data_IF_001177036349
#
_entry.id   IF_001177036349
#
_cell.length_a   1.000
_cell.length_b   1.000
_cell.length_c   1.000
_cell.angle_alpha   90.00
_cell.angle_beta   90.00
_cell.angle_gamma   90.00
#
_symmetry.space_group_name_H-M   'P 1'
#
loop_
_entity.id
_entity.type
_entity.pdbx_description
1 polymer ?
#
# COMPACT_ATOMS: atom_id res chain seq x y z
N UNK A 1 -11.02 -27.64 -7.77
CA UNK A 1 -10.18 -26.92 -7.08
C UNK A 1 -11.06 -25.56 -6.53
N UNK A 2 -11.48 -25.57 -5.48
CA UNK A 2 -12.05 -24.68 -4.62
C UNK A 2 -10.94 -23.07 -5.13
N UNK A 3 -11.77 -22.16 -5.39
CA UNK A 3 -11.46 -21.27 -5.22
C UNK A 3 -11.12 -20.41 -3.80
N UNK A 4 -10.30 -19.86 -3.32
CA UNK A 4 -10.27 -19.34 -2.24
C UNK A 4 -11.51 -18.29 -2.06
N UNK A 5 -11.68 -18.13 -1.25
CA UNK A 5 -12.76 -16.84 -0.90
C UNK A 5 -12.26 -15.64 -0.40
N UNK A 6 -11.46 -15.01 -1.26
CA UNK A 6 -10.96 -13.98 -0.77
C UNK A 6 -9.34 -13.49 -2.09
N UNK A 7 -8.62 -12.60 -1.71
CA UNK A 7 -7.81 -12.48 -2.53
C UNK A 7 -6.38 -13.18 -2.24
N UNK A 8 -5.56 -13.36 -3.14
CA UNK A 8 -4.58 -14.29 -2.93
C UNK A 8 -3.42 -14.12 -4.03
N UNK A 9 -1.90 -14.64 -3.61
CA UNK A 9 -1.26 -14.72 -5.10
C UNK A 9 -0.64 -15.89 -5.39
N UNK A 10 -0.29 -16.35 -6.48
CA UNK A 10 0.23 -17.35 -7.09
C UNK A 10 1.09 -17.79 -7.03
N UNK A 11 2.29 -18.08 -6.85
CA UNK A 11 3.50 -18.23 -6.99
C UNK A 11 3.71 -19.79 -8.25
N UNK A 12 4.28 -18.99 -9.56
CA UNK A 12 4.40 -20.57 -10.22
C UNK A 12 5.85 -20.76 -10.06
N UNK A 13 6.44 -22.18 -9.71
CA UNK A 13 7.59 -22.93 -9.61
C UNK A 13 8.01 -23.96 -10.33
N UNK A 14 9.33 -24.22 -11.22
CA UNK A 14 9.34 -25.65 -12.01
C UNK A 14 8.39 -26.87 -11.41
N UNK A 15 7.89 -26.51 -9.79
CA UNK A 15 7.34 -28.01 -9.26
C UNK A 15 6.24 -27.95 -8.85
N UNK A 16 5.38 -26.86 -9.53
CA UNK A 16 4.43 -26.75 -9.57
C UNK A 16 3.87 -25.03 -9.06
N UNK A 17 2.67 -24.99 -9.12
CA UNK A 17 2.07 -23.21 -8.47
C UNK A 17 1.74 -23.17 -7.23
N UNK A 18 1.83 -22.16 -6.61
CA UNK A 18 1.86 -22.32 -4.84
C UNK A 18 0.76 -21.83 -4.53
N UNK A 19 -0.15 -21.20 -4.08
CA UNK A 19 -1.24 -20.29 -3.62
C UNK A 19 -0.98 -19.79 -2.24
N UNK A 20 -0.78 -18.42 -2.04
CA UNK A 20 -0.37 -17.50 -0.85
C UNK A 20 -1.62 -16.79 -0.68
N UNK A 21 -2.43 -16.99 0.34
CA UNK A 21 -3.63 -16.05 0.86
C UNK A 21 -3.24 -14.66 1.52
N UNK A 22 -3.87 -13.36 1.20
CA UNK A 22 -3.73 -11.68 0.95
C UNK A 22 -4.82 -11.84 1.91
N UNK A 23 -5.41 -12.70 3.34
CA UNK A 23 -6.55 -12.12 4.27
C UNK A 23 -5.38 -12.54 5.44
N UNK A 24 -6.78 -11.82 6.44
CA UNK A 24 -6.28 -11.48 7.77
C UNK A 24 -5.33 -10.39 8.33
N UNK A 25 -4.75 -9.72 7.72
CA UNK A 25 -3.94 -8.42 7.93
C UNK A 25 -4.26 -7.56 6.07
N UNK A 26 -3.63 -6.75 6.96
CA UNK A 26 -3.40 -5.51 5.81
C UNK A 26 -1.94 -5.20 5.32
N UNK A 27 -1.15 -5.56 5.37
CA UNK A 27 0.25 -5.26 4.90
C UNK A 27 0.90 -6.91 5.17
N UNK A 28 1.00 -7.12 3.72
CA UNK A 28 2.12 -8.11 3.64
C UNK A 28 3.21 -7.58 2.92
N UNK A 29 4.57 -8.35 4.16
CA UNK A 29 5.99 -7.92 3.47
C UNK A 29 6.27 -9.61 2.52
N UNK A 30 7.34 -8.55 1.78
CA UNK A 30 7.77 -9.88 0.49
C UNK A 30 9.19 -9.43 0.31
N UNK A 31 9.97 -11.07 0.83
CA UNK A 31 11.36 -10.90 1.20
C UNK A 31 11.96 -12.67 1.04
N UNK A 32 13.15 -12.51 1.15
CA UNK A 32 13.67 -13.84 1.40
C UNK A 32 14.12 -13.74 2.67
N UNK A 33 14.25 -13.13 3.73
CA UNK A 33 14.08 -13.48 5.08
C UNK A 33 12.76 -13.65 5.50
N UNK A 34 12.65 -15.16 6.42
CA UNK A 34 12.17 -15.85 7.14
C UNK A 34 10.95 -15.08 7.69
N UNK A 35 11.33 -13.46 8.33
CA UNK A 35 10.66 -12.44 8.61
C UNK A 35 9.36 -12.19 8.07
N UNK A 36 9.22 -12.41 6.73
CA UNK A 36 8.40 -11.74 5.98
C UNK A 36 7.26 -12.89 5.73
N UNK A 37 5.91 -12.08 5.38
CA UNK A 37 4.61 -12.94 5.44
C UNK A 37 4.85 -13.68 3.99
N UNK A 38 5.77 -13.01 3.12
CA UNK A 38 5.92 -13.81 1.50
C UNK A 38 6.95 -14.21 1.46
N UNK A 39 7.72 -15.74 1.98
CA UNK A 39 9.02 -15.63 1.72
C UNK A 39 8.84 -16.26 0.89
N UNK A 40 10.18 -15.73 0.05
CA UNK A 40 10.14 -16.57 -1.01
C UNK A 40 12.12 -16.67 -1.46
N UNK A 41 12.38 -17.89 -1.02
CA UNK A 41 13.72 -18.35 -1.05
C UNK A 41 14.58 -17.91 -2.02
N UNK A 42 14.88 -16.87 -2.98
CA UNK A 42 15.61 -16.73 -4.14
C UNK A 42 16.46 -15.39 -3.95
N UNK A 43 17.98 -15.93 -4.43
CA UNK A 43 18.83 -14.85 -4.08
C UNK A 43 19.09 -13.74 -4.41
N UNK A 44 18.06 -13.31 -5.78
CA UNK A 44 17.96 -12.00 -6.55
C UNK A 44 16.64 -11.20 -5.57
N UNK A 45 16.25 -11.87 -4.62
CA UNK A 45 14.87 -11.09 -3.78
C UNK A 45 15.92 -10.75 -2.61
N UNK A 46 16.03 -9.58 -2.45
CA UNK A 46 16.61 -8.83 -0.86
C UNK A 46 15.57 -9.10 0.51
N UNK A 47 16.05 -9.63 1.81
CA UNK A 47 15.54 -9.93 2.57
C UNK A 47 14.80 -8.89 2.92
N UNK A 48 14.42 -7.81 2.53
CA UNK A 48 12.91 -7.15 2.39
C UNK A 48 12.79 -6.78 1.19
N UNK A 49 12.41 -7.12 0.54
CA UNK A 49 12.22 -6.57 -1.08
C UNK A 49 10.74 -5.87 -1.15
N UNK A 50 9.47 -5.99 -0.93
CA UNK A 50 8.43 -5.46 -1.21
C UNK A 50 7.46 -5.46 -0.34
N UNK A 51 6.18 -4.93 -0.12
CA UNK A 51 5.10 -4.74 0.29
C UNK A 51 4.20 -4.80 -0.45
N UNK A 52 2.89 -5.95 -0.16
CA UNK A 52 1.96 -5.67 -0.68
C UNK A 52 1.03 -5.16 0.49
N UNK A 53 -0.11 -4.30 0.27
CA UNK A 53 -1.05 -3.39 1.41
C UNK A 53 -1.94 -3.01 0.63
N UNK A 54 -3.19 -3.91 1.63
CA UNK A 54 -4.51 -3.67 1.29
C UNK A 54 -5.18 -2.13 1.76
N UNK A 55 -5.83 -1.45 1.18
CA UNK A 55 -6.26 -0.34 2.10
C UNK A 55 -8.00 -0.62 2.55
N UNK A 56 -8.34 -0.06 3.10
CA UNK A 56 -10.10 0.21 3.67
C UNK A 56 -11.00 0.08 2.51
N UNK A 57 -10.39 0.71 1.50
CA UNK A 57 -10.98 0.60 0.59
C UNK A 57 -11.30 -1.15 -0.74
N UNK A 58 -10.53 -1.75 0.16
CA UNK A 58 -10.47 -2.83 -0.55
C UNK A 58 -9.60 -3.14 -1.77
N UNK A 59 -8.64 -1.75 -1.86
CA UNK A 59 -7.97 -1.48 -2.83
C UNK A 59 -6.57 -2.13 -2.42
N UNK A 60 -5.71 -2.71 -3.43
CA UNK A 60 -3.95 -2.94 -2.97
C UNK A 60 -3.51 -2.44 -3.91
N UNK A 61 -2.42 -2.24 -3.08
CA UNK A 61 -1.06 -1.72 -3.23
C UNK A 61 0.33 -2.11 -3.45
N UNK A 62 1.01 -2.23 -4.54
CA UNK A 62 2.06 -3.25 -4.17
C UNK A 62 3.41 -1.81 -4.20
N UNK A 63 4.50 -2.08 -3.06
CA UNK A 63 4.85 -1.14 -2.55
C UNK A 63 7.00 -1.77 -3.14
N UNK A 64 8.33 -1.35 -3.60
CA UNK A 64 9.07 -1.81 -3.08
C UNK A 64 9.57 -0.96 -2.21
N UNK A 65 10.72 -1.74 -1.30
CA UNK A 65 11.30 -1.28 -0.19
C UNK A 65 12.45 -1.06 -0.51
N UNK A 66 12.85 -0.50 -1.62
CA UNK A 66 13.97 -0.23 -2.44
C UNK A 66 14.94 -1.64 -2.26
N UNK A 67 14.22 -2.72 -3.38
CA UNK A 67 14.99 -3.93 -3.44
C UNK A 67 16.58 -3.80 -4.46
N UNK A 68 16.71 -4.79 -4.18
CA UNK A 68 18.46 -4.03 -5.04
C UNK A 68 18.18 -4.75 -6.26
N UNK A 69 17.00 -5.44 -6.81
CA UNK A 69 16.92 -5.76 -7.97
C UNK A 69 15.67 -5.07 -8.80
N UNK A 70 14.62 -4.53 -7.95
CA UNK A 70 13.34 -3.94 -7.89
C UNK A 70 12.15 -5.15 -8.06
N UNK A 71 10.95 -4.55 -7.69
CA UNK A 71 9.86 -4.77 -7.91
C UNK A 71 9.19 -4.80 -9.18
N UNK A 72 8.34 -5.26 -10.08
CA UNK A 72 7.67 -5.05 -11.41
C UNK A 72 6.25 -5.40 -11.17
N UNK A 73 5.52 -4.55 -12.00
CA UNK A 73 4.13 -5.15 -12.39
C UNK A 73 3.70 -5.11 -13.80
N UNK A 74 3.01 -6.29 -14.23
CA UNK A 74 3.42 -6.30 -15.70
C UNK A 74 4.22 -6.01 -16.63
N UNK A 75 5.75 -6.16 -15.86
CA UNK A 75 6.78 -6.14 -16.58
C UNK A 75 7.60 -4.18 -16.39
N UNK A 76 6.38 -3.09 -15.78
CA UNK A 76 6.52 -2.03 -15.35
C UNK A 76 7.55 -2.13 -14.14
N UNK A 77 8.57 -1.50 -13.50
CA UNK A 77 9.09 -1.14 -12.54
C UNK A 77 8.45 -0.41 -11.23
N UNK A 78 8.41 -0.88 -10.26
CA UNK A 78 7.58 -0.12 -9.07
C UNK A 78 8.59 0.74 -8.38
N UNK A 79 8.62 2.13 -9.25
CA UNK A 79 9.64 3.04 -8.31
C UNK A 79 8.40 4.27 -7.06
N UNK A 80 6.87 4.06 -7.64
CA UNK A 80 5.87 4.30 -6.27
C UNK A 80 4.97 3.65 -5.85
N UNK A 81 3.84 3.72 -5.08
CA UNK A 81 3.30 2.71 -4.56
C UNK A 81 2.26 2.79 -6.46
N UNK A 82 2.08 1.54 -6.43
CA UNK A 82 1.34 1.00 -7.76
C UNK A 82 0.11 0.11 -7.12
N UNK A 83 -1.10 0.48 -7.69
CA UNK A 83 -2.47 0.20 -7.33
C UNK A 83 -2.56 -1.18 -7.87
N UNK A 84 -2.66 -2.78 -7.62
CA UNK A 84 -2.87 -4.27 -8.22
C UNK A 84 -4.24 -4.09 -8.85
N UNK A 85 -4.41 -4.79 -9.59
CA UNK A 85 -5.58 -5.02 -10.20
C UNK A 85 -5.56 -6.92 -10.13
N UNK A 86 -6.79 -7.37 -10.32
CA UNK A 86 -7.41 -9.23 -10.75
C UNK A 86 -6.40 -9.34 -11.72
N UNK A 87 -5.07 -10.70 -11.51
CA UNK A 87 -4.82 -11.03 -12.84
C UNK A 87 -3.49 -9.84 -13.15
N UNK A 88 -3.12 -9.51 -12.38
CA UNK A 88 -1.74 -8.32 -12.22
C UNK A 88 -0.63 -9.29 -12.30
N UNK A 89 0.59 -9.46 -13.15
CA UNK A 89 1.89 -10.20 -13.04
C UNK A 89 2.68 -9.36 -12.28
N UNK A 90 3.28 -9.90 -11.51
CA UNK A 90 4.65 -9.48 -10.08
C UNK A 90 5.61 -10.03 -10.42
N UNK A 91 6.96 -9.44 -10.99
CA UNK A 91 8.29 -9.75 -10.94
C UNK A 91 8.72 -9.80 -9.37
N UNK A 92 9.57 -9.96 -8.72
CA UNK A 92 10.65 -9.99 -7.79
C UNK A 92 11.81 -10.84 -8.31
N UNK A 93 12.67 -9.81 -8.92
CA UNK A 93 14.00 -10.61 -8.91
C UNK A 93 14.04 -10.90 -9.84
N UNK A 94 13.75 -12.40 -9.58
CA UNK A 94 13.61 -13.12 -10.92
C UNK A 94 12.06 -14.27 -10.86
N UNK A 95 11.58 -14.16 -9.72
CA UNK A 95 10.59 -14.98 -9.16
C UNK A 95 9.21 -13.95 -9.43
N UNK A 96 8.48 -14.87 -10.15
CA UNK A 96 7.60 -14.41 -11.01
C UNK A 96 5.99 -14.67 -10.17
N UNK A 97 5.30 -13.88 -9.81
CA UNK A 97 3.42 -14.16 -8.93
C UNK A 97 2.70 -13.84 -9.62
N UNK A 98 1.09 -14.43 -9.54
CA UNK A 98 0.19 -13.86 -10.38
C UNK A 98 -0.62 -13.05 -8.89
N UNK A 99 -1.20 -11.97 -9.34
CA UNK A 99 -1.76 -11.21 -8.10
C UNK A 99 -3.57 -11.74 -8.74
N UNK A 100 -4.59 -12.30 -7.47
CA UNK A 100 -6.09 -12.31 -7.91
C UNK A 100 -6.31 -11.98 -6.40
N UNK A 101 -7.21 -11.10 -6.97
CA UNK A 101 -8.74 -9.88 -6.35
C UNK A 101 -10.09 -10.41 -6.66
N UNK A 102 -11.02 -11.30 -6.58
CA UNK A 102 -12.09 -10.87 -6.87
C UNK A 102 -12.82 -10.21 -5.94
N UNK A 103 -12.29 -8.48 -7.26
CA UNK A 103 -13.22 -7.13 -6.81
C UNK A 103 -14.77 -7.76 -7.02
N UNK A 104 -15.40 -7.31 -5.86
CA UNK A 104 -17.24 -7.22 -5.52
C UNK A 104 -17.67 -6.72 -6.88
N UNK A 105 -17.36 -6.18 -7.75
CA UNK A 105 -17.78 -5.35 -8.76
C UNK A 105 -17.54 -6.09 -10.40
N UNK A 106 -18.51 -7.28 -10.34
CA UNK A 106 -19.04 -8.04 -11.46
C UNK A 106 -20.10 -8.41 -11.06
N UNK A 107 -21.25 -7.49 -10.16
CA UNK A 107 -22.09 -7.83 -10.02
C UNK A 107 -22.69 -7.13 -11.22
N UNK A 108 -22.73 -7.70 -12.77
CA UNK A 108 -23.33 -7.05 -13.50
C UNK A 108 -24.81 -6.88 -12.80
N UNK A 109 -25.66 -5.82 -13.20
CA UNK A 109 -27.03 -5.34 -12.74
C UNK A 109 -27.99 -6.69 -13.64
N UNK A 110 -28.19 -8.03 -12.91
CA UNK A 110 -28.95 -8.38 -13.17
C UNK A 110 -30.46 -7.74 -12.86
N UNK A 111 -31.10 -7.63 -14.12
CA UNK A 111 -32.15 -6.77 -14.08
C UNK A 111 -33.10 -7.47 -13.27
N UNK A 112 -33.56 -6.37 -12.21
CA UNK A 112 -35.09 -7.08 -10.95
C UNK A 112 -36.17 -7.71 -11.67
N UNK A 113 -36.43 -9.27 -11.53
CA UNK A 113 -37.44 -9.79 -11.22
C UNK A 113 -38.29 -8.95 -10.43
N UNK A 114 -39.16 -8.68 -10.18
CA UNK A 114 -39.89 -8.32 -9.44
C UNK A 114 -40.88 -9.32 -8.68
N UNK A 115 -39.89 -9.57 -7.40
CA UNK A 115 -41.19 -10.83 -6.57
C UNK A 115 -41.46 -9.68 -5.37
N UNK A 116 -42.62 -9.63 -4.93
CA UNK A 116 -43.07 -9.00 -3.80
C UNK A 116 -42.76 -9.25 -2.49
N UNK A 117 -42.34 -7.97 -1.83
CA UNK A 117 -42.47 -8.71 -0.22
C UNK A 117 -41.19 -8.41 0.34
N UNK A 118 -41.13 -7.80 1.83
CA UNK A 118 -40.58 -7.32 2.72
C UNK A 118 -39.27 -7.84 3.14
N UNK A 119 -38.16 -6.81 3.12
CA UNK A 119 -37.33 -6.33 3.60
C UNK A 119 -36.69 -5.34 3.23
N UNK A 120 -36.75 -4.45 2.75
CA UNK A 120 -35.70 -3.49 2.21
C UNK A 120 -34.92 -2.30 3.96
N UNK A 121 -33.59 -3.43 3.74
CA UNK A 121 -32.61 -3.00 4.71
C UNK A 121 -32.49 -1.67 4.51
N UNK A 122 -32.99 -0.76 5.34
CA UNK A 122 -32.86 0.70 4.64
C UNK A 122 -31.23 0.93 5.38
N UNK A 123 -30.59 1.79 4.15
CA UNK A 123 -29.16 1.99 3.81
C UNK A 123 -29.01 2.99 4.73
N UNK A 124 -28.75 2.67 6.48
CA UNK A 124 -28.21 3.57 7.43
C UNK A 124 -27.15 4.65 7.32
N UNK A 125 -27.02 5.94 6.70
CA UNK A 125 -26.10 6.82 6.45
C UNK A 125 -25.68 7.65 7.41
N UNK A 126 -25.15 6.96 8.33
CA UNK A 126 -24.25 7.58 9.15
C UNK A 126 -23.18 8.75 8.64
N UNK A 127 -23.34 9.90 9.03
CA UNK A 127 -22.60 11.01 8.82
C UNK A 127 -21.52 10.89 10.22
N UNK A 128 -20.29 10.71 9.13
CA UNK A 128 -18.98 10.84 10.78
C UNK A 128 -18.05 12.64 10.22
N UNK A 129 -17.61 12.65 11.19
CA UNK A 129 -16.85 13.76 11.07
C UNK A 129 -15.04 13.27 11.00
N UNK A 130 -14.51 13.75 9.77
CA UNK A 130 -12.98 13.20 9.54
C UNK A 130 -12.13 13.96 9.57
N UNK A 131 -10.97 13.84 9.54
CA UNK A 131 -10.01 14.58 9.60
C UNK A 131 -9.00 14.48 8.48
N UNK A 132 -8.89 14.40 7.53
CA UNK A 132 -8.50 13.89 6.44
C UNK A 132 -6.88 14.95 6.11
N UNK A 133 -5.27 14.10 6.03
CA UNK A 133 -4.06 14.60 5.70
C UNK A 133 -3.52 14.14 4.22
N UNK A 134 -3.34 15.07 3.47
CA UNK A 134 -2.67 14.53 2.23
C UNK A 134 -1.16 14.89 2.18
N UNK A 135 -0.15 13.99 2.17
CA UNK A 135 1.37 14.50 2.38
C UNK A 135 1.72 14.11 1.25
N UNK A 136 2.97 15.49 0.67
CA UNK A 136 2.81 15.13 -0.75
C UNK A 136 4.83 15.44 -0.96
N UNK A 137 5.56 14.53 -1.49
CA UNK A 137 7.03 15.21 -1.41
C UNK A 137 7.03 15.85 -2.38
N UNK A 138 7.43 17.27 -1.76
CA UNK A 138 8.25 18.70 -2.80
C UNK A 138 9.19 18.08 -3.68
N UNK A 139 9.24 18.38 -5.00
CA UNK A 139 9.89 18.72 -5.90
C UNK A 139 10.23 17.27 -6.28
N UNK A 140 9.42 16.13 -6.00
CA UNK A 140 9.39 15.15 -6.34
C UNK A 140 9.53 14.86 -8.13
N UNK A 141 9.41 15.30 -8.95
CA UNK A 141 9.72 15.53 -10.26
C UNK A 141 10.97 15.93 -10.60
N UNK A 142 11.51 16.54 -10.13
CA UNK A 142 12.87 16.82 -10.36
C UNK A 142 13.53 15.76 -9.48
N UNK A 143 13.60 15.49 -8.70
CA UNK A 143 14.34 14.57 -8.16
C UNK A 143 14.37 12.97 -9.03
N UNK A 144 13.05 12.70 -9.58
CA UNK A 144 13.09 11.66 -10.84
C UNK A 144 14.25 11.88 -11.63
N UNK A 145 14.26 13.05 -12.40
CA UNK A 145 15.20 13.54 -13.55
C UNK A 145 16.38 13.34 -12.79
N UNK A 146 16.99 13.14 -11.87
CA UNK A 146 18.22 13.74 -11.40
C UNK A 146 18.77 12.40 -10.52
N UNK A 147 18.11 11.41 -9.80
CA UNK A 147 18.64 10.35 -9.64
C UNK A 147 18.71 8.87 -10.76
N UNK A 148 19.75 8.41 -10.04
CA UNK A 148 19.42 6.79 -10.18
C UNK A 148 18.17 6.22 -9.69
N UNK A 149 17.77 5.14 -10.90
CA UNK A 149 16.76 4.96 -10.67
C UNK A 149 16.53 3.59 -9.35
N UNK A 150 18.07 3.32 -8.95
CA UNK A 150 18.06 2.28 -8.13
C UNK A 150 17.48 3.14 -6.43
N UNK A 151 18.51 4.60 -6.44
CA UNK A 151 18.66 5.33 -5.40
C UNK A 151 17.21 6.00 -4.84
N UNK A 152 16.62 6.40 -6.34
CA UNK A 152 15.32 6.29 -5.82
C UNK A 152 14.01 5.87 -5.20
N UNK A 153 13.92 4.72 -6.04
CA UNK A 153 12.87 3.59 -5.52
C UNK A 153 13.48 2.96 -4.13
N UNK A 154 14.49 2.92 -3.54
CA UNK A 154 14.88 2.97 -2.41
C UNK A 154 14.90 4.14 -1.61
N UNK A 155 14.95 5.54 -1.48
CA UNK A 155 14.77 6.51 -0.63
C UNK A 155 12.84 6.83 -0.71
N UNK A 156 12.21 6.25 -2.08
CA UNK A 156 10.69 6.57 -1.61
C UNK A 156 10.59 5.40 -0.75
N UNK A 157 10.68 4.51 -1.30
CA UNK A 157 10.00 3.21 -0.64
C UNK A 157 10.50 2.98 0.48
N UNK A 158 11.38 3.35 1.41
CA UNK A 158 11.91 4.16 2.63
C UNK A 158 11.10 5.08 3.53
N UNK A 159 10.77 6.00 2.48
CA UNK A 159 10.01 7.08 2.56
C UNK A 159 8.70 6.17 3.32
N UNK A 160 7.74 6.04 2.38
CA UNK A 160 6.27 5.35 2.07
C UNK A 160 6.10 4.79 3.58
N UNK A 161 7.25 3.28 3.63
CA UNK A 161 7.57 2.79 4.79
C UNK A 161 7.07 3.38 6.15
N UNK A 162 7.98 4.21 6.36
CA UNK A 162 7.75 5.17 7.92
C UNK A 162 7.13 5.97 7.50
N UNK A 163 6.60 6.47 6.49
CA UNK A 163 5.23 7.71 6.86
C UNK A 163 4.26 6.61 6.92
N UNK A 164 3.83 5.04 6.53
CA UNK A 164 2.61 4.36 6.92
C UNK A 164 2.95 3.92 8.80
N UNK A 165 4.20 3.60 8.73
CA UNK A 165 4.49 3.30 10.79
C UNK A 165 4.23 4.93 11.04
N UNK A 166 4.43 5.91 11.14
CA UNK A 166 4.19 6.90 11.52
C UNK A 166 2.75 7.07 11.64
N UNK A 167 1.97 7.01 10.26
CA UNK A 167 0.72 7.08 10.44
C UNK A 167 0.03 6.42 11.64
N UNK A 168 -0.05 4.90 11.30
CA UNK A 168 -0.37 4.18 12.39
C UNK A 168 -0.03 4.73 13.91
N UNK A 169 1.22 4.88 14.26
CA UNK A 169 1.53 5.13 15.26
C UNK A 169 0.62 6.10 16.12
N UNK A 170 -0.17 6.97 15.41
CA UNK A 170 -1.21 8.34 15.92
C UNK A 170 -2.74 7.56 15.51
N UNK A 171 -2.53 6.56 15.09
CA UNK A 171 -4.48 6.18 15.33
C UNK A 171 -4.72 6.01 14.14
N UNK A 172 -4.05 6.05 13.11
CA UNK A 172 -5.21 6.03 11.79
C UNK A 172 -4.14 5.03 10.65
N UNK A 173 -4.48 5.44 9.52
CA UNK A 173 -3.95 4.13 8.44
C UNK A 173 -3.55 5.35 7.25
N UNK A 174 -2.84 4.63 6.50
CA UNK A 174 -2.90 5.22 4.76
C UNK A 174 -4.25 4.67 4.59
N UNK A 175 -5.03 5.59 3.76
CA UNK A 175 -6.20 5.42 3.23
C UNK A 175 -6.21 5.02 1.61
N UNK A 176 -5.22 5.64 1.08
CA UNK A 176 -4.40 5.85 -0.49
C UNK A 176 -3.06 6.29 -0.63
N UNK A 177 -2.61 5.71 -1.71
CA UNK A 177 -1.41 6.43 -2.36
C UNK A 177 -1.81 7.06 -3.50
N UNK A 178 -1.07 7.92 -4.14
CA UNK A 178 -1.99 9.58 -4.80
C UNK A 178 -0.15 9.55 -5.51
N UNK A 179 0.39 8.82 -6.54
CA UNK A 179 1.59 9.08 -6.88
C UNK A 179 2.64 9.20 -5.88
N UNK A 180 3.18 10.25 -5.91
CA UNK A 180 4.87 10.27 -4.71
C UNK A 180 3.54 10.74 -3.13
N UNK A 181 2.27 11.11 -3.09
CA UNK A 181 1.65 11.60 -1.68
C UNK A 181 1.10 10.81 -1.17
N UNK A 182 0.82 10.47 -0.14
CA UNK A 182 -0.10 9.54 0.97
C UNK A 182 -1.35 10.28 1.58
N UNK A 183 -2.56 9.79 1.51
CA UNK A 183 -3.75 10.37 2.33
C UNK A 183 -4.04 9.56 3.68
N UNK A 184 -4.19 9.83 4.34
CA UNK A 184 -4.32 9.31 5.55
C UNK A 184 -5.20 9.81 5.83
N UNK A 185 -6.46 9.28 7.08
CA UNK A 185 -8.02 9.30 7.43
C UNK A 185 -8.10 9.11 8.96
N UNK A 186 -8.57 10.61 10.00
CA UNK A 186 -9.16 9.93 11.17
C UNK A 186 -10.75 9.77 10.98
N UNK A 187 -11.02 9.04 12.06
CA UNK A 187 -12.57 8.50 11.94
C UNK A 187 -12.85 9.57 13.14
N UNK A 188 -13.53 10.25 13.85
CA UNK A 188 -13.80 10.93 14.89
C UNK A 188 -15.29 10.70 15.35
N UNK A 189 -15.66 10.29 16.82
CA UNK A 189 -16.69 10.24 17.28
C UNK A 189 -18.05 11.08 16.84
N UNK A 190 -18.96 10.82 17.56
CA UNK A 190 -20.10 11.59 16.95
C UNK A 190 -20.79 12.85 17.62
N UNK A 191 -19.39 13.22 18.78
CA UNK A 191 -19.28 13.99 19.47
C UNK A 191 -18.61 15.48 18.77
N UNK A 192 -17.61 14.77 18.05
CA UNK A 192 -16.83 15.94 17.23
C UNK A 192 -15.61 15.41 17.05
N UNK A 193 -14.55 16.47 16.73
CA UNK A 193 -12.88 16.12 17.05
C UNK A 193 -12.53 16.69 18.80
N UNK A 194 -11.92 15.85 19.21
CA UNK A 194 -11.58 16.09 20.64
C UNK A 194 -10.26 16.88 20.77
N UNK A 195 -9.19 17.52 21.82
CA UNK A 195 -8.13 18.12 21.25
C UNK A 195 -7.46 17.76 21.88
N UNK A 196 -7.45 15.99 22.22
CA UNK A 196 -6.20 15.05 22.12
C UNK A 196 -5.99 14.33 20.78
N UNK A 197 -7.42 13.86 19.60
CA UNK A 197 -7.11 13.37 18.65
C UNK A 197 -6.57 14.63 17.97
N UNK A 198 -6.66 15.96 17.82
CA UNK A 198 -6.16 16.80 17.36
C UNK A 198 -4.86 16.84 17.34
N UNK A 199 -4.41 16.61 18.42
CA UNK A 199 -2.58 16.37 18.95
C UNK A 199 -2.22 15.96 18.39
N UNK A 200 -3.01 14.84 18.31
CA UNK A 200 -2.57 13.35 17.69
C UNK A 200 -1.97 13.40 16.38
N UNK A 201 -2.71 14.47 15.10
CA UNK A 201 -2.50 14.79 13.93
C UNK A 201 -1.71 15.65 13.63
N UNK A 202 -1.77 16.60 14.84
CA UNK A 202 -0.43 17.46 14.53
C UNK A 202 1.20 16.87 14.89
N UNK A 203 0.66 15.78 16.21
CA UNK A 203 2.13 15.48 16.44
C UNK A 203 2.85 14.27 15.30
N UNK A 204 1.51 13.21 14.07
CA UNK A 204 1.94 12.71 13.30
C UNK A 204 2.56 13.71 12.40
N UNK A 205 2.17 14.77 12.17
CA UNK A 205 2.76 16.18 10.84
C UNK A 205 4.06 16.17 10.86
N UNK A 206 4.25 16.53 12.59
CA UNK A 206 5.74 17.06 12.71
C UNK A 206 6.98 15.81 12.95
N UNK A 207 6.05 14.64 13.37
CA UNK A 207 6.59 13.18 13.15
C UNK A 207 7.15 13.38 11.87
N UNK A 208 6.55 12.92 10.53
CA UNK A 208 6.70 12.85 9.09
C UNK A 208 7.53 14.22 8.81
N UNK A 209 7.36 15.10 9.26
CA UNK A 209 8.54 16.09 8.40
C UNK A 209 9.89 16.01 8.92
N UNK A 210 10.28 15.80 10.43
CA UNK A 210 11.11 15.41 11.02
C UNK A 210 11.88 14.12 10.23
N UNK A 211 10.80 12.92 10.25
CA UNK A 211 11.64 11.83 9.21
C UNK A 211 12.01 12.29 7.80
N UNK A 212 10.94 13.19 7.15
CA UNK A 212 11.70 13.20 5.66
C UNK A 212 13.20 13.78 5.90
N UNK A 213 12.98 14.80 6.64
CA UNK A 213 14.18 15.86 6.83
C UNK A 213 15.44 15.19 6.89
N UNK A 214 15.41 14.09 7.57
CA UNK A 214 16.38 12.89 7.87
C UNK A 214 16.97 12.21 6.89
N UNK A 215 16.00 11.86 5.85
CA UNK A 215 16.49 10.58 4.78
C UNK A 215 17.48 11.48 4.10
N UNK A 216 17.81 12.66 4.22
CA UNK A 216 18.81 13.04 2.91
C UNK A 216 20.30 12.85 4.11
N UNK A 217 20.30 12.41 5.03
CA UNK A 217 21.57 11.61 5.40
C UNK A 217 21.99 9.93 5.43
N UNK A 218 20.92 9.59 4.93
CA UNK A 218 20.80 7.81 4.69
C UNK A 218 21.21 7.96 2.57
N UNK A 219 20.70 8.53 2.28
CA UNK A 219 20.45 8.42 0.94
C UNK A 219 21.53 9.40 0.10
N UNK A 220 22.27 9.37 -1.15
CA UNK A 220 22.56 10.42 -1.84
C UNK A 220 21.82 11.20 -2.21
N UNK A 221 20.86 12.27 -1.95
CA UNK A 221 19.81 13.36 -2.62
C UNK A 221 20.25 14.14 -3.14
N UNK A 222 20.22 14.96 -3.99
CA UNK A 222 20.20 15.99 -4.36
C UNK A 222 19.97 17.00 -3.77
N UNK A 223 18.78 17.28 -2.91
CA UNK A 223 18.61 18.06 -1.94
C UNK A 223 18.15 17.40 -1.12
N UNK A 224 17.86 17.92 0.61
CA UNK A 224 17.24 17.58 1.61
C UNK A 224 15.30 17.46 1.02
N UNK A 225 14.86 16.23 1.18
CA UNK A 225 13.25 16.08 1.09
C UNK A 225 12.84 16.59 1.82
N UNK A 226 11.55 17.22 1.62
CA UNK A 226 10.32 18.00 2.23
C UNK A 226 9.10 17.68 1.90
N UNK A 227 8.23 17.62 2.65
CA UNK A 227 6.78 17.90 2.42
C UNK A 227 6.23 18.91 2.23
N UNK A 228 5.11 18.57 1.53
CA UNK A 228 3.83 19.82 1.62
C UNK A 228 2.34 19.55 1.84
#
# INVERSE_FOLDING_TARGET
MIQPAGPYVVLNTESGSRQLSLVGISCWTVGRSDDNNLVLPDRWISRNHAMIQMMETGEFYLIDLGSRNGSFVNGRRVSVPVTLTDGDHLTFGQTELDFFCATADRLEPSQPQIDTELTATATLHIRRLISVMVVDIRDFTVMTRQLDEKVLSESIGTWFRCAGEIIGRYGSRVDKYIGDAVMAVWMHGADGVDSEEMLHIMQAVDALAKMTGQLHKQFPLPFPLRIG
#
